data_IF_898014563472
#
_entry.id   IF_898014563472
#
_cell.length_a   1.000
_cell.length_b   1.000
_cell.length_c   1.000
_cell.angle_alpha   90.00
_cell.angle_beta   90.00
_cell.angle_gamma   90.00
#
_symmetry.space_group_name_H-M   'P 1'
#
loop_
_entity.id
_entity.type
_entity.pdbx_description
1 polymer ?
#
# COMPACT_ATOMS: atom_id res chain seq x y z
N UNK A 1 -4.27 -0.43 56.44
CA UNK A 1 -4.25 -1.84 55.62
C UNK A 1 -4.12 -2.54 54.35
N UNK A 2 -3.77 -2.88 53.62
CA UNK A 2 -3.78 -3.94 52.45
C UNK A 2 -2.72 -3.16 51.22
N UNK A 3 -1.70 -3.58 51.40
CA UNK A 3 -0.66 -3.73 50.63
C UNK A 3 0.17 -4.91 50.34
N UNK A 4 -0.05 -6.05 51.23
CA UNK A 4 0.11 -7.34 51.48
C UNK A 4 -0.16 -8.02 50.01
N UNK A 5 -1.73 -8.44 49.83
CA UNK A 5 -2.40 -9.36 49.19
C UNK A 5 -2.43 -9.64 47.79
N UNK A 6 -1.86 -8.28 46.93
CA UNK A 6 -1.75 -8.44 45.47
C UNK A 6 0.04 -9.49 45.44
N UNK A 7 0.64 -8.54 46.23
CA UNK A 7 2.19 -9.66 45.92
C UNK A 7 1.90 -10.87 46.52
N UNK A 8 1.64 -11.15 47.57
CA UNK A 8 1.53 -12.64 48.27
C UNK A 8 0.31 -13.44 47.36
N UNK A 9 -0.33 -13.02 46.47
CA UNK A 9 -0.59 -13.85 45.23
C UNK A 9 0.12 -14.08 43.73
N UNK A 10 0.97 -13.39 43.63
CA UNK A 10 1.85 -13.29 42.59
C UNK A 10 3.58 -14.18 42.54
N UNK A 11 3.81 -13.67 44.07
CA UNK A 11 5.07 -14.45 44.41
C UNK A 11 4.44 -15.95 43.97
N UNK A 12 3.81 -16.70 44.54
CA UNK A 12 3.79 -18.29 44.77
C UNK A 12 4.17 -18.94 42.82
N UNK A 13 2.83 -17.76 42.06
CA UNK A 13 2.66 -18.22 40.52
C UNK A 13 3.96 -17.95 39.65
N UNK A 14 4.72 -16.59 40.02
CA UNK A 14 5.84 -16.57 39.30
C UNK A 14 7.11 -17.55 39.84
N UNK A 15 7.08 -18.24 41.13
CA UNK A 15 8.12 -19.15 41.36
C UNK A 15 7.93 -20.53 40.89
N UNK A 16 6.34 -20.40 40.83
CA UNK A 16 5.83 -22.13 40.26
C UNK A 16 6.39 -21.66 38.26
N UNK A 17 6.36 -20.44 37.41
CA UNK A 17 6.48 -20.01 36.10
C UNK A 17 8.49 -20.37 36.28
N UNK A 18 9.12 -19.89 37.17
CA UNK A 18 10.44 -20.05 37.16
C UNK A 18 11.26 -21.56 37.52
N UNK A 19 10.18 -22.39 38.29
CA UNK A 19 10.48 -23.87 38.34
C UNK A 19 9.92 -24.13 37.28
N UNK A 20 8.82 -24.27 36.30
CA UNK A 20 8.63 -25.12 35.03
C UNK A 20 9.38 -24.70 34.36
N UNK A 21 9.91 -23.05 34.06
CA UNK A 21 10.89 -22.86 32.92
C UNK A 21 12.27 -23.53 33.22
N UNK A 22 13.23 -23.97 34.41
CA UNK A 22 14.14 -24.32 34.79
C UNK A 22 14.13 -25.82 34.51
N UNK A 23 13.06 -26.69 34.96
CA UNK A 23 13.16 -27.85 34.27
C UNK A 23 12.92 -27.95 32.72
N UNK A 24 11.89 -27.35 31.93
CA UNK A 24 11.71 -27.36 30.58
C UNK A 24 12.85 -26.55 30.04
N UNK A 25 13.86 -25.69 30.30
CA UNK A 25 15.33 -26.00 30.00
C UNK A 25 16.31 -27.25 30.29
N UNK A 26 16.01 -27.58 31.78
CA UNK A 26 17.12 -28.88 31.60
C UNK A 26 16.60 -29.68 31.15
N UNK A 27 15.19 -30.16 30.72
CA UNK A 27 14.49 -30.64 29.96
C UNK A 27 15.07 -30.96 28.20
N UNK A 28 15.24 -29.34 27.82
CA UNK A 28 15.68 -29.22 26.66
C UNK A 28 17.17 -29.53 26.41
N UNK A 29 18.05 -29.41 27.22
CA UNK A 29 19.48 -29.80 27.37
C UNK A 29 19.89 -31.02 27.38
N UNK A 30 18.76 -32.08 27.77
CA UNK A 30 19.04 -33.71 27.69
C UNK A 30 18.61 -33.89 26.47
N UNK A 31 17.42 -33.77 25.67
CA UNK A 31 16.98 -33.37 24.12
C UNK A 31 17.46 -32.48 23.31
N UNK A 32 18.97 -32.12 23.20
CA UNK A 32 19.10 -31.37 22.32
C UNK A 32 18.87 -31.68 21.15
N UNK A 33 19.10 -32.83 20.17
CA UNK A 33 18.78 -33.11 19.10
C UNK A 33 17.54 -32.73 18.16
N UNK A 34 16.47 -33.08 19.47
CA UNK A 34 14.87 -32.73 18.77
C UNK A 34 14.60 -31.41 18.80
N UNK A 35 15.42 -30.36 19.63
CA UNK A 35 15.14 -29.07 19.98
C UNK A 35 16.02 -28.54 19.10
N UNK A 36 17.25 -28.84 18.04
CA UNK A 36 18.18 -28.70 17.03
C UNK A 36 16.90 -29.04 15.81
N UNK A 37 16.26 -29.97 15.35
CA UNK A 37 15.29 -30.01 14.43
C UNK A 37 14.07 -28.68 14.71
N UNK A 38 13.54 -28.81 15.68
CA UNK A 38 12.70 -27.62 15.63
C UNK A 38 13.32 -26.05 15.31
N UNK A 39 14.45 -25.55 15.87
CA UNK A 39 15.34 -25.16 15.73
C UNK A 39 15.22 -24.35 14.34
N UNK A 40 15.84 -25.39 13.46
CA UNK A 40 16.36 -25.44 11.85
C UNK A 40 14.85 -25.56 11.41
N UNK A 41 13.88 -26.08 11.60
CA UNK A 41 12.41 -25.74 10.97
C UNK A 41 12.11 -24.28 11.05
N UNK A 42 12.41 -23.81 12.45
CA UNK A 42 12.31 -21.96 12.49
C UNK A 42 12.96 -21.41 11.53
N UNK A 43 14.55 -21.70 11.23
CA UNK A 43 15.06 -20.94 10.61
C UNK A 43 14.92 -21.24 8.92
N UNK A 44 14.48 -22.44 8.47
CA UNK A 44 14.59 -23.01 7.38
C UNK A 44 12.50 -22.05 6.80
N UNK A 45 11.29 -22.17 7.58
CA UNK A 45 9.99 -21.30 8.07
C UNK A 45 10.85 -19.85 7.75
N UNK A 46 11.26 -18.87 8.65
CA UNK A 46 11.47 -17.68 8.47
C UNK A 46 12.57 -17.31 7.34
N UNK A 47 13.24 -18.37 6.17
CA UNK A 47 13.69 -17.63 5.05
C UNK A 47 12.61 -17.94 4.29
N UNK A 48 12.16 -18.91 4.10
CA UNK A 48 10.58 -18.93 3.48
C UNK A 48 9.75 -17.93 3.24
N UNK A 49 9.27 -17.51 4.47
CA UNK A 49 8.50 -15.73 4.59
C UNK A 49 9.84 -14.87 3.60
N UNK A 50 10.41 -14.35 4.57
CA UNK A 50 11.74 -14.07 3.80
C UNK A 50 11.80 -13.52 2.54
N UNK A 51 11.58 -14.85 1.70
CA UNK A 51 12.07 -14.75 0.15
C UNK A 51 10.65 -14.28 -0.56
N UNK A 52 9.46 -14.67 0.40
CA UNK A 52 8.01 -14.19 -0.22
C UNK A 52 7.65 -13.38 0.08
N UNK A 53 8.12 -12.41 0.49
CA UNK A 53 7.60 -10.79 1.39
C UNK A 53 8.02 -10.18 0.14
N UNK A 54 7.08 -9.45 -0.31
CA UNK A 54 7.41 -8.93 -1.83
C UNK A 54 8.00 -7.76 -0.53
N UNK A 55 9.27 -6.79 -1.24
CA UNK A 55 9.88 -5.71 -1.02
C UNK A 55 8.92 -4.31 -1.46
N UNK A 56 8.45 -3.57 -0.96
CA UNK A 56 8.17 -2.49 -1.34
C UNK A 56 9.06 -1.18 -0.61
N UNK A 57 9.46 -0.36 -1.38
CA UNK A 57 10.48 0.91 -0.68
C UNK A 57 9.47 1.77 0.23
N UNK A 58 8.10 1.97 -0.29
CA UNK A 58 7.52 2.96 0.23
C UNK A 58 5.79 2.39 -0.36
N UNK A 59 5.07 2.29 0.94
CA UNK A 59 3.40 2.43 0.19
C UNK A 59 2.86 3.14 -0.42
N UNK A 60 2.18 3.40 -1.73
CA UNK A 60 1.65 4.32 -2.70
C UNK A 60 0.46 4.99 -1.76
N UNK A 61 1.07 5.91 -1.79
CA UNK A 61 0.33 6.73 -1.05
C UNK A 61 -1.03 8.19 -1.33
N UNK A 62 -1.97 8.18 -1.00
CA UNK A 62 -2.88 9.19 -1.68
C UNK A 62 -2.41 10.52 -1.49
N UNK A 63 -1.92 11.07 -2.20
CA UNK A 63 -1.37 12.42 -2.65
C UNK A 63 -2.62 13.33 -2.82
N UNK A 64 -3.60 12.73 -2.89
CA UNK A 64 -4.43 14.31 -3.65
C UNK A 64 -4.29 14.00 -5.44
N UNK A 65 -3.33 13.72 -5.66
CA UNK A 65 -3.26 14.32 -7.47
C UNK A 65 -2.52 13.25 -7.60
N UNK A 66 -2.81 13.10 -8.98
CA UNK A 66 -2.15 12.10 -10.40
C UNK A 66 -2.32 12.77 -11.61
N UNK A 67 -1.27 11.65 -12.66
CA UNK A 67 -0.96 12.38 -14.01
C UNK A 67 -1.69 11.17 -15.25
N UNK A 68 -2.03 11.70 -15.70
CA UNK A 68 -2.48 11.44 -17.10
C UNK A 68 -1.57 11.37 -18.16
N UNK A 69 -0.95 10.48 -18.51
CA UNK A 69 -0.18 10.83 -19.95
C UNK A 69 -1.21 9.91 -20.96
N UNK A 70 -0.75 11.26 -22.47
CA UNK A 70 -1.84 10.66 -23.41
C UNK A 70 -0.39 10.80 -24.51
N UNK A 71 -0.85 9.56 -25.35
CA UNK A 71 0.30 9.35 -26.01
C UNK A 71 -0.68 8.84 -27.50
N UNK A 72 -0.91 9.45 -28.76
CA UNK A 72 -1.74 9.49 -29.71
C UNK A 72 -0.48 8.25 -30.60
N UNK A 73 -1.23 7.71 -31.91
CA UNK A 73 -0.14 7.34 -32.86
C UNK A 73 0.52 8.35 -33.67
N UNK A 74 1.90 8.00 -33.88
CA UNK A 74 2.50 8.50 -34.84
C UNK A 74 1.64 9.70 -36.02
N UNK A 75 2.26 10.65 -35.98
CA UNK A 75 1.30 11.42 -37.19
C UNK A 75 0.37 12.26 -36.70
N UNK A 76 -0.30 11.90 -35.70
CA UNK A 76 -1.38 12.59 -35.17
C UNK A 76 -0.78 14.25 -35.48
N UNK A 77 -1.67 15.26 -35.09
CA UNK A 77 -1.92 16.25 -35.50
C UNK A 77 -2.11 17.10 -33.80
N UNK A 78 -1.12 18.32 -33.35
CA UNK A 78 -1.76 18.72 -32.14
C UNK A 78 -2.94 18.95 -32.10
N UNK A 79 -4.04 19.03 -32.84
CA UNK A 79 -5.23 19.05 -33.17
C UNK A 79 -6.14 17.82 -32.41
N UNK A 80 -5.89 17.00 -32.99
CA UNK A 80 -6.36 15.69 -32.65
C UNK A 80 -5.74 15.20 -30.92
N UNK A 81 -4.35 15.27 -30.51
CA UNK A 81 -4.11 15.02 -29.09
C UNK A 81 -5.07 15.97 -27.87
N UNK A 82 -5.46 17.05 -29.29
CA UNK A 82 -6.04 18.39 -27.68
C UNK A 82 -7.81 17.59 -28.05
N UNK A 83 -8.31 17.45 -28.65
CA UNK A 83 -9.64 16.47 -28.85
C UNK A 83 -9.57 15.13 -27.48
N UNK A 84 -8.77 14.67 -27.40
CA UNK A 84 -8.78 13.73 -26.42
C UNK A 84 -8.12 14.35 -25.53
N UNK A 85 -7.36 15.05 -25.27
CA UNK A 85 -7.24 15.59 -23.93
C UNK A 85 -8.65 16.81 -23.34
N UNK A 86 -9.10 17.30 -24.16
CA UNK A 86 -10.48 18.00 -24.09
C UNK A 86 -11.16 16.36 -23.46
N UNK A 87 -11.59 15.44 -24.37
CA UNK A 87 -12.20 13.92 -23.71
C UNK A 87 -11.97 13.73 -22.27
N UNK A 88 -10.45 13.49 -22.25
CA UNK A 88 -10.62 12.92 -20.49
C UNK A 88 -10.33 13.90 -19.50
N UNK A 89 -10.92 15.27 -19.97
CA UNK A 89 -10.82 16.71 -19.03
C UNK A 89 -12.37 16.19 -18.99
N UNK A 90 -13.08 16.04 -19.85
CA UNK A 90 -14.31 16.21 -19.55
C UNK A 90 -15.34 14.86 -18.87
N UNK A 91 -14.29 13.39 -18.96
CA UNK A 91 -14.75 12.55 -18.52
C UNK A 91 -14.29 12.88 -17.07
N UNK A 92 -12.84 13.47 -16.59
CA UNK A 92 -12.76 13.64 -14.95
C UNK A 92 -13.90 14.48 -14.54
N UNK A 93 -13.81 15.78 -15.06
CA UNK A 93 -15.09 16.60 -14.47
C UNK A 93 -16.32 16.15 -14.52
N UNK A 94 -16.99 15.38 -14.93
CA UNK A 94 -18.25 15.01 -14.78
C UNK A 94 -18.61 13.48 -14.30
N UNK A 95 -17.44 12.62 -14.88
CA UNK A 95 -18.07 11.27 -14.39
C UNK A 95 -17.17 11.32 -13.18
N UNK A 96 -16.20 11.84 -12.91
CA UNK A 96 -15.28 11.43 -11.25
C UNK A 96 -16.01 12.68 -10.85
N UNK A 97 -16.04 13.30 -10.89
CA UNK A 97 -17.18 14.52 -10.37
C UNK A 97 -17.19 14.82 -8.83
N UNK A 98 -17.65 13.67 -8.25
CA UNK A 98 -17.52 13.77 -6.78
C UNK A 98 -16.05 13.95 -6.30
N UNK A 99 -14.98 13.07 -7.15
CA UNK A 99 -13.41 12.77 -6.49
C UNK A 99 -13.03 13.84 -7.19
N UNK A 100 -12.58 14.47 -8.31
CA UNK A 100 -11.66 15.39 -8.78
C UNK A 100 -12.31 16.97 -8.53
N UNK A 101 -11.56 17.76 -8.52
CA UNK A 101 -11.24 19.05 -7.75
C UNK A 101 -10.93 19.50 -9.41
N UNK A 102 -10.07 19.40 -10.22
CA UNK A 102 -9.35 20.47 -11.34
C UNK A 102 -8.59 19.70 -11.71
N UNK A 103 -9.09 19.84 -13.60
CA UNK A 103 -7.69 19.05 -14.17
C UNK A 103 -7.31 19.79 -15.10
N UNK A 104 -5.73 20.05 -15.06
CA UNK A 104 -4.79 20.90 -15.86
C UNK A 104 -3.94 20.00 -16.77
N UNK A 105 -4.51 20.34 -18.31
CA UNK A 105 -3.63 19.62 -19.55
C UNK A 105 -2.69 20.64 -20.09
N UNK A 106 -1.85 20.05 -20.53
CA UNK A 106 -0.61 20.18 -21.70
C UNK A 106 -0.25 19.76 -22.61
N UNK A 107 -0.79 20.04 -23.97
CA UNK A 107 -0.47 19.47 -25.02
C UNK A 107 0.81 19.76 -25.93
N UNK A 108 1.76 18.62 -26.59
CA UNK A 108 2.45 18.75 -26.86
C UNK A 108 4.13 18.42 -26.34
N UNK A 109 3.79 18.03 -24.74
CA UNK A 109 4.84 17.92 -24.01
C UNK A 109 3.81 16.39 -22.92
N UNK A 110 5.01 15.60 -22.45
CA UNK A 110 4.57 14.56 -21.75
C UNK A 110 6.03 13.88 -21.17
N UNK A 111 6.25 13.34 -20.12
CA UNK A 111 7.10 12.51 -19.42
C UNK A 111 8.01 11.89 -20.67
N UNK A 112 7.33 11.10 -21.29
CA UNK A 112 7.50 10.37 -22.77
C UNK A 112 8.64 10.84 -23.58
N UNK A 113 8.62 12.48 -23.88
CA UNK A 113 8.61 13.63 -24.66
C UNK A 113 8.16 14.60 -25.35
N UNK A 114 8.61 15.29 -26.10
CA UNK A 114 7.71 16.67 -26.98
C UNK A 114 7.39 15.94 -28.12
N UNK A 115 6.33 16.45 -28.43
CA UNK A 115 6.03 15.52 -29.67
C UNK A 115 4.21 16.04 -30.30
N UNK A 116 3.42 16.42 -31.61
CA UNK A 116 2.08 16.97 -31.14
C UNK A 116 1.29 15.66 -30.81
N UNK A 117 1.44 14.54 -31.28
CA UNK A 117 0.78 12.85 -30.52
C UNK A 117 1.18 13.35 -29.49
N UNK A 118 1.69 13.77 -28.28
CA UNK A 118 1.25 13.57 -27.03
C UNK A 118 1.19 15.02 -26.38
N UNK A 119 0.70 14.08 -25.03
CA UNK A 119 0.14 15.11 -24.04
C UNK A 119 0.16 14.82 -22.65
N UNK A 120 -0.39 15.48 -22.09
CA UNK A 120 -0.29 15.14 -19.83
C UNK A 120 -1.39 15.76 -19.61
N UNK A 121 -2.35 15.42 -18.44
CA UNK A 121 -3.42 16.33 -17.40
C UNK A 121 -2.85 16.04 -16.35
N UNK A 122 -2.65 16.60 -15.69
CA UNK A 122 -2.66 17.17 -13.87
C UNK A 122 -3.67 16.75 -13.57
N UNK A 123 -4.39 15.78 -12.80
CA UNK A 123 -5.46 15.68 -12.27
C UNK A 123 -5.11 15.99 -10.48
N UNK A 124 -5.87 16.96 -9.91
CA UNK A 124 -6.03 17.41 -8.38
C UNK A 124 -7.35 17.01 -7.65
N UNK A 125 -7.34 15.79 -7.08
CA UNK A 125 -8.85 15.77 -6.46
C UNK A 125 -8.81 16.42 -5.40
N UNK A 126 -10.21 16.42 -4.68
CA UNK A 126 -10.79 16.82 -3.82
C UNK A 126 -9.81 16.88 -2.09
N UNK A 127 -9.94 17.30 -1.32
CA UNK A 127 -8.75 16.84 0.02
C UNK A 127 -9.90 15.48 0.38
N UNK A 128 -9.10 14.84 1.02
CA UNK A 128 -8.93 13.20 1.43
C UNK A 128 -10.73 13.29 2.80
N UNK A 129 -10.70 14.13 3.24
CA UNK A 129 -12.01 14.32 4.42
C UNK A 129 -13.12 14.34 3.55
N UNK A 130 -12.95 15.23 2.00
CA UNK A 130 -14.40 15.20 1.44
C UNK A 130 -14.45 13.54 0.41
N UNK A 131 -13.57 12.97 0.24
CA UNK A 131 -13.44 11.70 -0.29
C UNK A 131 -13.70 10.48 0.36
N UNK A 132 -14.83 10.08 0.98
CA UNK A 132 -15.21 8.93 1.92
C UNK A 132 -15.29 7.75 1.01
N UNK A 133 -14.53 6.61 1.89
CA UNK A 133 -14.86 5.44 1.02
C UNK A 133 -13.38 4.83 0.49
N UNK A 134 -12.72 3.63 0.55
CA UNK A 134 -11.58 3.32 -0.52
C UNK A 134 -11.64 3.17 -1.67
N UNK A 135 -12.72 2.92 -2.24
CA UNK A 135 -13.28 3.45 -3.91
C UNK A 135 -12.91 4.70 -4.30
N UNK A 136 -12.97 5.85 -3.29
CA UNK A 136 -12.37 7.36 -3.62
C UNK A 136 -10.70 7.22 -3.76
N UNK A 137 -10.18 6.82 -3.15
CA UNK A 137 -8.57 6.69 -3.70
C UNK A 137 -7.96 7.07 -4.64
N UNK A 138 -6.96 7.41 -4.73
CA UNK A 138 -6.14 7.82 -6.37
C UNK A 138 -6.13 6.53 -6.66
N UNK A 139 -5.58 5.38 -6.16
CA UNK A 139 -5.33 4.01 -6.75
C UNK A 139 -6.73 3.37 -7.29
N UNK A 140 -7.48 3.55 -6.51
CA UNK A 140 -9.25 2.93 -6.62
C UNK A 140 -9.49 3.44 -8.40
N UNK A 141 -8.94 5.36 -8.51
CA UNK A 141 -10.00 5.90 -9.76
C UNK A 141 -8.76 5.58 -11.12
N UNK A 142 -7.33 5.41 -10.50
CA UNK A 142 -6.94 5.08 -11.56
C UNK A 142 -6.52 3.29 -12.15
N UNK A 143 -7.02 2.69 -11.44
CA UNK A 143 -7.31 0.86 -11.54
C UNK A 143 -8.17 0.72 -12.68
N UNK A 144 -7.70 0.19 -13.77
CA UNK A 144 -8.69 0.20 -15.32
C UNK A 144 -9.56 -0.95 -14.53
N UNK A 145 -11.47 -0.58 -14.71
CA UNK A 145 -12.42 -1.29 -14.36
C UNK A 145 -12.81 -1.42 -12.85
N UNK A 146 -12.60 0.45 -12.26
CA UNK A 146 -13.03 0.84 -11.07
C UNK A 146 -14.54 0.85 -11.38
N UNK A 147 -15.29 1.18 -12.21
CA UNK A 147 -16.49 1.42 -12.41
C UNK A 147 -16.91 0.59 -13.70
N UNK A 148 -17.14 -0.59 -13.44
CA UNK A 148 -17.84 -1.27 -14.59
C UNK A 148 -19.28 -0.60 -14.97
N UNK A 149 -19.69 -0.16 -16.29
CA UNK A 149 -20.83 0.27 -16.53
C UNK A 149 -21.85 -0.71 -15.40
#
# INVERSE_FOLDING_TARGET
MRKKDFSAGLTPRFDQSVNHYTNSVSGILRGTGRYLVIYLLIVVGMAVLFMRLPTSFLPDEDQGVFLTMIQLPSGATQERTQKVLDTVTDYYLHNEKANVESVFTVNGFSFSGQGQNSGMAFVSLKPWEARSGDENSVESIIKPGHRSL
#
